data_IF_918625956743
#
_entry.id   IF_918625956743
#
_cell.length_a   1.000
_cell.length_b   1.000
_cell.length_c   1.000
_cell.angle_alpha   90.00
_cell.angle_beta   90.00
_cell.angle_gamma   90.00
#
_symmetry.space_group_name_H-M   'P 1'
#
loop_
_entity.id
_entity.type
_entity.pdbx_description
1 polymer ?
#
# COMPACT_ATOMS: atom_id res chain seq x y z
N UNK A 1 7.08 -20.48 -33.95
CA UNK A 1 7.41 -18.62 -33.78
C UNK A 1 7.75 -18.53 -32.58
N UNK A 2 9.03 -18.38 -32.06
CA UNK A 2 9.35 -17.89 -30.54
C UNK A 2 8.89 -16.47 -30.58
N UNK A 3 7.83 -16.46 -29.02
CA UNK A 3 7.65 -15.85 -28.33
C UNK A 3 8.87 -14.81 -27.98
N UNK A 4 9.24 -13.41 -28.77
CA UNK A 4 10.73 -12.47 -27.99
C UNK A 4 9.53 -11.80 -27.28
N UNK A 5 10.09 -12.19 -26.09
CA UNK A 5 9.62 -10.82 -24.39
C UNK A 5 10.75 -9.75 -23.95
N UNK A 6 10.42 -8.38 -25.42
CA UNK A 6 10.93 -7.37 -24.66
C UNK A 6 10.93 -6.61 -23.66
N UNK A 7 11.52 -6.13 -22.78
CA UNK A 7 11.89 -5.81 -21.70
C UNK A 7 12.48 -4.28 -21.85
N UNK A 8 11.48 -2.91 -21.75
CA UNK A 8 12.78 -1.65 -21.92
C UNK A 8 12.56 -1.20 -20.33
N UNK A 9 14.00 -0.29 -20.31
CA UNK A 9 13.87 0.34 -18.57
C UNK A 9 14.58 1.37 -19.50
N UNK A 10 14.03 2.86 -18.60
CA UNK A 10 14.11 3.85 -19.01
C UNK A 10 14.15 4.66 -17.74
N UNK A 11 15.02 5.75 -17.60
CA UNK A 11 15.30 6.40 -16.60
C UNK A 11 13.88 7.73 -16.31
N UNK A 12 13.62 7.78 -15.92
CA UNK A 12 12.18 9.20 -15.34
C UNK A 12 13.23 10.17 -14.74
N UNK A 13 12.62 11.52 -15.56
CA UNK A 13 13.42 12.83 -14.64
C UNK A 13 11.84 13.32 -14.38
N UNK A 14 11.34 13.42 -13.08
CA UNK A 14 10.24 13.93 -12.99
C UNK A 14 10.09 15.49 -12.50
N UNK A 15 9.65 16.24 -12.58
CA UNK A 15 9.08 17.52 -12.24
C UNK A 15 8.80 17.91 -11.02
N UNK A 16 9.25 19.00 -10.35
CA UNK A 16 9.32 19.11 -8.81
C UNK A 16 7.79 18.51 -8.39
N UNK A 17 6.59 19.22 -9.07
CA UNK A 17 5.36 18.24 -8.88
C UNK A 17 5.21 16.92 -9.15
N UNK A 18 5.32 16.41 -9.76
CA UNK A 18 5.47 15.26 -10.11
C UNK A 18 6.59 14.50 -8.93
N UNK A 19 7.86 14.66 -8.47
CA UNK A 19 8.30 14.74 -6.99
C UNK A 19 7.47 14.54 -6.23
N UNK A 20 6.54 15.33 -5.53
CA UNK A 20 6.19 15.52 -4.53
C UNK A 20 4.67 14.19 -4.41
N UNK A 21 3.70 14.23 -5.56
CA UNK A 21 2.93 13.25 -5.98
C UNK A 21 3.41 12.07 -5.73
N UNK A 22 4.18 11.66 -6.12
CA UNK A 22 5.39 10.47 -6.09
C UNK A 22 5.62 9.92 -4.80
N UNK A 23 6.00 11.08 -3.96
CA UNK A 23 6.85 10.54 -2.80
C UNK A 23 5.10 11.17 -1.86
N UNK A 24 4.60 11.31 -1.80
CA UNK A 24 2.79 11.07 -0.86
C UNK A 24 2.27 9.83 -1.66
N UNK A 25 2.22 9.26 -2.98
CA UNK A 25 1.43 8.19 -3.46
C UNK A 25 2.34 6.82 -2.61
N UNK A 26 3.75 6.81 -2.75
CA UNK A 26 4.19 5.63 -2.33
C UNK A 26 4.72 5.67 -0.85
N UNK A 27 4.33 6.73 -0.07
CA UNK A 27 4.35 6.94 1.21
C UNK A 27 3.09 6.38 1.73
N UNK A 28 1.92 7.18 1.32
CA UNK A 28 0.56 6.83 1.75
C UNK A 28 0.34 4.93 1.19
N UNK A 29 0.61 4.51 0.19
CA UNK A 29 1.21 3.08 -0.30
C UNK A 29 1.74 2.18 0.95
N UNK A 30 2.94 2.74 0.77
CA UNK A 30 3.75 2.15 1.97
C UNK A 30 2.98 2.08 3.28
N UNK A 31 2.63 2.95 3.92
CA UNK A 31 1.93 3.07 5.52
C UNK A 31 0.40 2.40 5.45
N UNK A 32 -0.22 2.10 4.21
CA UNK A 32 -1.19 1.46 4.36
C UNK A 32 -0.60 -0.21 4.23
N UNK A 33 0.09 -0.51 3.38
CA UNK A 33 0.56 -2.04 3.28
C UNK A 33 1.09 -2.38 4.73
N UNK A 34 2.05 -1.49 5.15
CA UNK A 34 2.57 -1.99 6.60
C UNK A 34 1.73 -2.19 7.54
N UNK A 35 0.89 -1.47 7.51
CA UNK A 35 -0.29 -1.01 8.59
C UNK A 35 -1.16 -2.30 8.48
N UNK A 36 -1.65 -2.43 7.52
CA UNK A 36 -2.50 -3.98 7.35
C UNK A 36 -1.37 -5.14 7.69
N UNK A 37 -0.30 -5.07 6.99
CA UNK A 37 0.54 -6.18 7.23
C UNK A 37 0.77 -6.68 8.45
N UNK A 38 1.40 -5.30 10.05
CA UNK A 38 1.32 -5.75 10.84
C UNK A 38 0.02 -6.00 11.55
N UNK A 39 -1.03 -5.40 11.37
CA UNK A 39 -2.40 -5.91 12.28
C UNK A 39 -2.90 -7.78 11.95
N UNK A 40 -2.27 -7.84 10.34
CA UNK A 40 -2.89 -9.71 9.89
C UNK A 40 -1.48 -10.27 10.97
N UNK A 41 -0.82 -9.58 11.05
CA UNK A 41 0.67 -10.81 11.29
C UNK A 41 0.26 -10.80 12.93
N UNK A 42 -0.31 -9.76 13.63
CA UNK A 42 -0.76 -9.80 15.22
C UNK A 42 -2.10 -10.94 15.26
N UNK A 43 -2.93 -10.67 14.84
CA UNK A 43 -4.12 -11.44 14.26
C UNK A 43 -3.96 -12.84 14.83
N UNK A 44 -2.59 -12.95 13.26
CA UNK A 44 -2.54 -14.80 13.55
C UNK A 44 -1.58 -15.34 14.59
N UNK A 45 -0.75 -14.83 15.14
CA UNK A 45 0.19 -15.26 16.28
C UNK A 45 -0.39 -14.93 17.28
N UNK A 46 -1.30 -13.72 17.35
CA UNK A 46 -2.37 -13.60 19.32
C UNK A 46 -3.15 -14.90 19.01
N UNK A 47 -3.85 -15.01 18.06
CA UNK A 47 -5.48 -15.59 18.48
C UNK A 47 -5.24 -16.64 17.34
N UNK A 48 -4.59 -17.01 16.00
CA UNK A 48 -4.50 -18.40 15.20
C UNK A 48 -5.63 -17.48 14.32
N UNK A 49 -6.03 -16.45 14.34
CA UNK A 49 -6.94 -15.89 13.27
C UNK A 49 -6.13 -15.34 12.21
N UNK A 50 -6.30 -16.28 10.65
CA UNK A 50 -6.24 -15.86 9.37
C UNK A 50 -7.29 -14.40 9.02
N UNK A 51 -6.60 -13.44 8.57
CA UNK A 51 -7.31 -12.18 7.95
C UNK A 51 -7.07 -12.34 6.60
N UNK A 52 -8.24 -12.24 6.12
CA UNK A 52 -8.92 -12.53 4.80
C UNK A 52 -8.25 -11.52 4.05
N UNK A 53 -8.87 -10.97 2.33
CA UNK A 53 -9.32 -9.22 1.98
C UNK A 53 -9.83 -8.67 2.59
N UNK A 54 -11.32 -9.28 2.56
CA UNK A 54 -12.02 -8.62 2.87
C UNK A 54 -12.30 -7.90 4.54
N UNK A 55 -12.22 -9.05 5.34
CA UNK A 55 -11.40 -8.43 6.45
C UNK A 55 -10.68 -6.63 6.83
N UNK A 56 -9.36 -7.40 6.07
CA UNK A 56 -8.44 -6.21 6.04
C UNK A 56 -8.63 -4.96 5.27
N UNK A 57 -9.90 -4.92 4.06
CA UNK A 57 -10.53 -4.10 3.59
C UNK A 57 -11.45 -3.28 4.24
N UNK A 58 -12.49 -3.98 5.44
CA UNK A 58 -12.96 -3.00 6.29
C UNK A 58 -12.33 -2.67 7.60
N UNK A 59 -11.22 -3.10 8.02
CA UNK A 59 -9.89 -2.73 8.24
C UNK A 59 -9.26 -1.60 7.88
N UNK A 60 -8.85 -1.77 6.79
CA UNK A 60 -8.65 -0.20 6.13
C UNK A 60 -9.22 0.90 6.13
N UNK A 61 -10.67 0.81 6.20
CA UNK A 61 -11.38 1.83 6.05
C UNK A 61 -11.91 2.23 7.42
N UNK A 62 -11.65 1.47 8.12
CA UNK A 62 -11.85 2.19 9.61
C UNK A 62 -11.07 3.02 10.24
N UNK A 63 -9.69 2.79 9.59
CA UNK A 63 -8.35 3.03 10.01
C UNK A 63 -8.60 4.65 9.17
N UNK A 64 -8.81 4.86 7.49
CA UNK A 64 -9.09 5.81 7.66
C UNK A 64 -10.05 7.17 7.82
N UNK A 65 -10.90 6.33 8.53
CA UNK A 65 -11.49 7.53 9.02
C UNK A 65 -10.91 8.34 10.47
N UNK A 66 -10.13 8.16 11.01
CA UNK A 66 -9.22 8.26 12.19
C UNK A 66 -8.45 9.56 11.62
N UNK A 67 -8.35 10.95 12.33
CA UNK A 67 -8.04 12.28 12.04
C UNK A 67 -6.53 12.08 11.70
N UNK A 68 -6.02 10.73 12.61
CA UNK A 68 -4.13 10.91 11.98
C UNK A 68 -3.80 10.04 10.39
N UNK A 69 -4.80 9.80 9.90
CA UNK A 69 -4.91 9.38 8.59
C UNK A 69 -5.67 9.71 7.50
N UNK A 70 -5.82 11.15 7.95
CA UNK A 70 -6.39 12.38 6.80
C UNK A 70 -6.20 12.56 5.68
N UNK A 71 -4.53 12.40 5.72
CA UNK A 71 -3.89 12.07 4.49
C UNK A 71 -3.98 10.88 3.55
N UNK A 72 -4.50 10.36 3.72
CA UNK A 72 -4.69 8.75 3.16
C UNK A 72 -5.86 8.56 2.51
N UNK A 73 -7.05 10.18 2.31
CA UNK A 73 -8.16 10.00 1.88
C UNK A 73 -7.47 10.56 0.32
#
# INVERSE_FOLDING_TARGET
MDSVNLGYTYRFYPTPEQETLLARTFGCVRKVYNTILDWRTKEFYEHQNKMDYLKANARLTDIKKRPEFGYLS
#
